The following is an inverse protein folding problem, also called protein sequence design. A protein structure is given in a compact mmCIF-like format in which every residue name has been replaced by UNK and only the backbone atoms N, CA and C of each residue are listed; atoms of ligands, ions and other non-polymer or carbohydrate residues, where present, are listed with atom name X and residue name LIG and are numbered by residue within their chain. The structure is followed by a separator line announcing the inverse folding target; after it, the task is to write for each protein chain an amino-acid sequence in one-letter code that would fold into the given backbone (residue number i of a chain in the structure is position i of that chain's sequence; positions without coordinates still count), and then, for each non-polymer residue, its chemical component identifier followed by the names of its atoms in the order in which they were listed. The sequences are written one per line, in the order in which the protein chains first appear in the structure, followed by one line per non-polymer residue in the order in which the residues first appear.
data_IF_992117460748
#
_entry.id   IF_992117460748
#
_cell.length_a   1.000
_cell.length_b   1.000
_cell.length_c   1.000
_cell.angle_alpha   90.00
_cell.angle_beta   90.00
_cell.angle_gamma   90.00
#
_symmetry.space_group_name_H-M   'P 1'
#
loop_
_entity.id
_entity.type
_entity.pdbx_description
1 polymer ?
#
# COMPACT_ATOMS: atom_id res chain seq x y z
N UNK A 1 -1.22 23.62 -6.24
CA UNK A 1 -0.07 22.08 -6.09
C UNK A 1 -0.30 21.57 -7.21
N UNK A 2 0.95 21.17 -8.12
CA UNK A 2 0.90 20.06 -9.29
C UNK A 2 0.66 19.11 -9.18
N UNK A 3 -0.34 18.24 -9.59
CA UNK A 3 -0.85 16.79 -9.51
C UNK A 3 0.54 16.35 -10.18
N UNK A 4 1.12 15.46 -9.51
CA UNK A 4 2.69 14.63 -9.47
C UNK A 4 1.90 12.92 -9.88
N UNK A 5 1.09 13.07 -10.28
CA UNK A 5 0.28 11.62 -10.73
C UNK A 5 0.44 11.31 -12.07
N UNK A 6 0.47 12.35 -12.73
CA UNK A 6 0.52 12.57 -14.56
C UNK A 6 2.18 11.70 -14.91
N UNK A 7 3.19 12.25 -14.12
CA UNK A 7 3.98 11.61 -13.85
C UNK A 7 4.72 10.25 -13.82
N UNK A 8 4.74 9.72 -12.57
CA UNK A 8 4.09 8.33 -12.87
C UNK A 8 3.69 7.59 -14.03
N UNK A 9 2.62 8.06 -14.41
CA UNK A 9 1.73 7.72 -15.71
C UNK A 9 2.83 7.44 -16.83
N UNK A 10 3.78 8.77 -16.84
CA UNK A 10 4.59 8.69 -18.01
C UNK A 10 5.90 8.24 -17.93
N UNK A 11 6.25 7.38 -16.57
CA UNK A 11 7.27 6.40 -16.67
C UNK A 11 7.27 5.11 -16.78
N UNK A 12 5.57 5.15 -17.58
CA UNK A 12 5.22 3.48 -17.74
C UNK A 12 5.15 2.51 -16.58
N UNK A 13 5.16 3.37 -15.20
CA UNK A 13 5.49 2.37 -13.95
C UNK A 13 3.96 1.50 -13.63
N UNK A 14 3.75 0.37 -14.05
CA UNK A 14 2.90 -0.40 -13.93
C UNK A 14 2.32 -0.62 -12.77
N UNK A 15 3.92 -1.04 -11.32
CA UNK A 15 3.16 -1.32 -10.24
C UNK A 15 4.20 -0.66 -8.85
N UNK A 16 3.92 0.07 -7.72
CA UNK A 16 4.29 0.23 -7.02
C UNK A 16 3.89 -0.07 -5.86
N UNK A 17 5.08 -0.38 -4.91
CA UNK A 17 4.97 -1.29 -3.67
C UNK A 17 5.55 -0.01 -2.41
N UNK A 18 5.41 0.19 -1.50
CA UNK A 18 5.97 1.65 -0.39
C UNK A 18 5.50 0.04 0.68
N UNK A 19 6.58 -0.12 1.62
CA UNK A 19 6.73 -0.82 2.95
C UNK A 19 7.32 0.30 3.68
N UNK A 20 6.49 0.51 4.99
CA UNK A 20 6.34 1.01 6.21
C UNK A 20 6.00 0.52 7.36
N UNK A 21 7.08 0.48 8.24
CA UNK A 21 7.23 0.11 9.79
C UNK A 21 6.59 1.69 10.28
N UNK A 22 5.41 0.75 11.07
CA UNK A 22 4.57 1.44 11.74
C UNK A 22 4.68 1.50 13.55
N UNK A 23 5.34 2.20 14.09
CA UNK A 23 5.23 2.06 15.87
C UNK A 23 4.13 2.29 16.47
N UNK A 24 3.22 1.30 17.06
CA UNK A 24 1.66 1.99 18.05
C UNK A 24 2.34 1.23 19.66
N UNK A 25 2.78 1.72 19.91
CA UNK A 25 3.05 1.96 21.47
C UNK A 25 4.49 0.78 21.25
N UNK A 26 4.28 -0.42 22.00
CA UNK A 26 5.23 -1.07 21.89
C UNK A 26 5.43 -2.32 20.43
N UNK A 27 4.21 -2.20 19.62
CA UNK A 27 4.33 -3.19 18.36
C UNK A 27 4.72 -2.24 17.86
N UNK A 28 5.50 -3.26 16.74
CA UNK A 28 5.88 -2.42 15.54
C UNK A 28 5.09 -3.23 14.64
N UNK A 29 4.30 -2.13 13.94
CA UNK A 29 3.66 -3.33 12.84
C UNK A 29 3.89 -2.56 11.26
N UNK A 30 4.01 -3.45 10.27
CA UNK A 30 4.31 -3.99 8.83
C UNK A 30 3.50 -3.90 8.17
N UNK A 31 3.39 -2.40 7.24
CA UNK A 31 1.75 -1.83 6.23
C UNK A 31 3.21 -2.10 5.07
N UNK A 32 1.85 -2.31 3.59
CA UNK A 32 2.52 -2.43 2.66
C UNK A 32 1.54 -1.53 2.08
N UNK A 33 1.91 -0.72 1.18
CA UNK A 33 0.78 0.18 0.01
C UNK A 33 0.88 -0.32 -1.22
N UNK A 34 -0.05 -0.65 -1.65
CA UNK A 34 0.50 -1.27 -3.48
C UNK A 34 -0.74 -0.49 -4.46
N UNK A 35 -0.11 0.13 -5.18
CA UNK A 35 -0.31 0.48 -6.17
C UNK A 35 -0.03 -0.38 -7.68
N UNK A 36 -1.44 -0.47 -8.78
CA UNK A 36 -0.94 -1.13 -9.72
C UNK A 36 -1.65 -0.93 -10.83
N UNK A 37 -1.49 -0.24 -11.77
CA UNK A 37 -2.37 0.14 -13.23
C UNK A 37 -2.63 -1.13 -14.57
N UNK A 38 -2.12 -2.30 -14.15
CA UNK A 38 -2.23 -3.64 -14.68
C UNK A 38 -3.64 -4.32 -15.12
N UNK A 39 -4.79 -3.74 -14.05
CA UNK A 39 -6.28 -4.16 -13.79
C UNK A 39 -6.92 -3.00 -14.91
N UNK A 40 -6.38 -1.97 -15.52
CA UNK A 40 -7.08 -1.21 -16.21
C UNK A 40 -7.94 -0.10 -16.02
N UNK A 41 -7.15 0.70 -15.14
CA UNK A 41 -8.14 1.71 -14.57
C UNK A 41 -6.91 2.43 -13.93
N UNK A 42 -7.56 3.15 -13.06
CA UNK A 42 -6.82 4.45 -12.15
C UNK A 42 -6.06 3.52 -10.93
N UNK A 43 -4.82 4.06 -10.53
CA UNK A 43 -4.44 3.42 -9.69
C UNK A 43 -5.08 3.23 -8.14
N UNK A 44 -5.71 2.20 -7.93
CA UNK A 44 -6.38 1.96 -6.52
C UNK A 44 -5.32 1.91 -5.82
N UNK A 45 -5.06 2.69 -4.42
CA UNK A 45 -4.19 2.04 -3.38
C UNK A 45 -4.97 0.89 -2.39
N UNK A 46 -3.99 -0.11 -2.51
CA UNK A 46 -4.51 -1.19 -0.96
C UNK A 46 -3.58 -1.36 -0.10
N UNK A 47 -3.83 -0.89 0.69
CA UNK A 47 -3.38 -1.07 2.00
C UNK A 47 -3.55 -2.46 2.71
N UNK A 48 -2.11 -2.92 2.85
CA UNK A 48 -1.76 -4.69 3.44
C UNK A 48 -1.01 -4.29 4.91
N UNK A 49 -2.02 -5.46 5.91
CA UNK A 49 -0.84 -5.20 6.47
C UNK A 49 -0.52 -6.76 6.54
N UNK A 50 1.32 -6.40 7.23
CA UNK A 50 1.97 -7.53 7.06
C UNK A 50 1.56 -8.76 9.03
N UNK A 51 1.56 -9.84 8.79
CA UNK A 51 1.18 -10.47 9.65
C UNK A 51 2.63 -12.08 9.79
N UNK A 52 3.37 -12.36 10.55
CA UNK A 52 4.03 -13.85 10.89
C UNK A 52 2.98 -14.46 10.41
N UNK A 53 3.20 -15.56 9.27
CA UNK A 53 2.68 -16.98 9.17
C UNK A 53 2.74 -17.44 10.29
N UNK A 54 1.54 -18.39 11.51
CA UNK A 54 2.35 -19.04 12.45
C UNK A 54 3.24 -20.52 12.28
N UNK A 55 3.44 -21.07 11.50
CA UNK A 55 3.78 -22.06 10.89
C UNK A 55 5.27 -22.04 10.33
N UNK A 56 5.38 -20.87 9.51
CA UNK A 56 6.73 -20.80 8.55
C UNK A 56 7.72 -19.83 8.93
N UNK A 57 6.88 -18.79 9.30
CA UNK A 57 7.32 -17.24 9.35
C UNK A 57 7.51 -16.03 8.06
N UNK A 58 6.72 -16.97 7.17
CA UNK A 58 7.07 -15.82 5.92
C UNK A 58 5.74 -14.88 6.47
N UNK A 59 5.75 -13.52 5.59
CA UNK A 59 5.04 -12.77 6.29
C UNK A 59 3.78 -12.83 5.41
N UNK A 60 2.28 -12.94 5.96
CA UNK A 60 1.25 -13.15 5.27
C UNK A 60 0.97 -11.52 5.42
N UNK A 61 -0.29 -11.32 3.84
CA UNK A 61 -0.39 -9.91 3.84
C UNK A 61 -2.06 -10.13 3.94
N UNK A 62 -2.48 -9.59 4.95
CA UNK A 62 -4.02 -9.57 4.97
C UNK A 62 -4.56 -8.10 5.05
N UNK A 63 -5.59 -8.36 4.09
CA UNK A 63 -6.60 -6.82 3.47
C UNK A 63 -6.99 -5.94 5.07
N UNK A 64 -6.10 -4.84 5.46
CA UNK A 64 -6.59 -4.04 6.22
C UNK A 64 -7.97 -3.40 6.56
N UNK A 65 -8.53 -3.68 7.08
CA UNK A 65 -10.25 -3.37 7.14
C UNK A 65 -10.06 -1.97 8.00
N UNK A 66 -9.02 -1.62 8.46
CA UNK A 66 -8.96 -0.37 9.47
C UNK A 66 -8.59 0.87 8.66
N UNK A 67 -8.40 0.99 7.69
CA UNK A 67 -7.98 2.08 6.60
C UNK A 67 -9.16 2.07 5.68
N UNK A 68 -10.00 2.90 5.95
CA UNK A 68 -10.79 3.87 4.80
C UNK A 68 -9.96 5.31 4.67
N UNK A 69 -9.61 5.48 3.13
CA UNK A 69 -9.04 6.18 3.03
C UNK A 69 -9.90 7.29 2.79
N UNK A 70 -9.51 8.26 3.81
CA UNK A 70 -10.21 9.66 2.98
C UNK A 70 -8.88 10.28 2.64
N UNK A 71 -8.72 9.74 1.02
CA UNK A 71 -7.77 10.32 0.33
C UNK A 71 -8.38 11.71 0.32
N UNK A 72 -8.29 13.05 0.93
CA UNK A 72 -8.48 14.64 0.75
C UNK A 72 -7.84 14.73 -0.43
N UNK A 73 -8.76 14.85 -1.75
CA UNK A 73 -7.70 15.68 -2.43
C UNK A 73 -6.60 15.99 -2.80
N UNK A 74 -5.80 15.07 -3.43
CA UNK A 74 -4.38 15.61 -4.10
C UNK A 74 -4.37 15.66 -5.92
#
# INVERSE_FOLDING_TARGET
MRHRGSEVIKLCIDEIEVKVHRRAGTVIETLRLSLSSLGGGFLKPKMLREIPDPVTGYPLRRRSSKFRYRLYHI
#
